data_IF_001544189263
#
_entry.id   IF_001544189263
#
_cell.length_a   1.000
_cell.length_b   1.000
_cell.length_c   1.000
_cell.angle_alpha   90.00
_cell.angle_beta   90.00
_cell.angle_gamma   90.00
#
_symmetry.space_group_name_H-M   'P 1'
#
loop_
_entity.id
_entity.type
_entity.pdbx_description
1 polymer ?
#
# COMPACT_ATOMS: atom_id res chain seq x y z
N UNK A 1 9.14 7.91 -3.71
CA UNK A 1 8.61 7.08 -2.89
C UNK A 1 9.64 7.16 -1.47
N UNK A 2 10.88 6.53 -1.81
CA UNK A 2 11.69 6.38 -0.58
C UNK A 2 11.60 8.04 0.71
N UNK A 3 11.71 8.86 -0.03
CA UNK A 3 11.49 9.95 0.76
C UNK A 3 9.89 10.40 1.34
N UNK A 4 9.15 9.38 0.89
CA UNK A 4 7.76 9.57 1.11
C UNK A 4 7.77 8.47 2.65
N UNK A 5 8.50 7.25 2.08
CA UNK A 5 8.50 6.68 3.28
C UNK A 5 9.13 6.89 4.55
N UNK A 6 10.43 7.76 4.75
CA UNK A 6 10.89 8.44 5.54
C UNK A 6 9.97 9.16 6.34
N UNK A 7 9.45 9.83 5.57
CA UNK A 7 8.10 11.00 6.11
C UNK A 7 7.10 10.31 6.80
N UNK A 8 6.84 8.60 6.25
CA UNK A 8 6.11 8.54 6.90
C UNK A 8 6.41 7.47 8.03
N UNK A 9 7.80 7.13 8.25
CA UNK A 9 8.60 6.62 9.69
C UNK A 9 8.75 8.01 10.44
N UNK A 10 8.89 9.03 9.83
CA UNK A 10 9.04 10.21 10.77
C UNK A 10 7.45 10.73 11.63
N UNK A 11 6.46 10.35 11.09
CA UNK A 11 5.00 10.69 11.45
C UNK A 11 5.02 10.06 12.55
N UNK A 12 5.22 8.71 12.41
CA UNK A 12 4.70 7.08 13.21
C UNK A 12 5.78 7.36 14.71
N UNK A 13 7.06 8.47 14.54
CA UNK A 13 7.74 8.58 15.74
C UNK A 13 6.97 9.25 16.43
N UNK A 14 6.32 10.59 15.69
CA UNK A 14 6.17 11.73 16.53
C UNK A 14 4.24 11.65 16.44
N UNK A 15 3.81 10.07 16.51
CA UNK A 15 2.63 9.78 16.94
C UNK A 15 1.56 10.23 15.84
N UNK A 16 1.37 10.45 15.29
CA UNK A 16 1.22 10.74 14.02
C UNK A 16 0.29 9.60 13.17
N UNK A 17 -0.25 8.38 13.63
CA UNK A 17 -0.34 7.16 13.42
C UNK A 17 -0.98 7.07 11.61
N UNK A 18 -2.47 8.01 12.41
CA UNK A 18 -3.12 7.65 10.57
C UNK A 18 -2.27 8.61 9.47
N UNK A 19 -1.62 9.37 10.00
CA UNK A 19 -1.15 10.32 8.93
C UNK A 19 0.36 9.56 8.10
N UNK A 20 1.04 9.21 8.88
CA UNK A 20 2.08 7.88 8.69
C UNK A 20 1.21 6.60 7.67
N UNK A 21 -0.01 5.94 8.26
CA UNK A 21 -0.28 4.82 6.83
C UNK A 21 -0.94 5.72 6.07
N UNK A 22 -1.26 6.86 5.92
CA UNK A 22 -1.79 7.02 4.78
C UNK A 22 -0.81 7.76 3.90
N UNK A 23 0.28 7.92 4.10
CA UNK A 23 1.23 7.91 3.66
C UNK A 23 2.13 7.04 2.89
N UNK A 24 2.28 6.28 3.68
CA UNK A 24 2.69 4.94 2.77
C UNK A 24 1.73 3.93 2.04
N UNK A 25 0.46 4.22 2.42
CA UNK A 25 -0.73 3.68 1.69
C UNK A 25 -0.84 4.48 0.01
N UNK A 26 -0.61 5.78 0.23
CA UNK A 26 0.00 6.96 -0.92
C UNK A 26 1.04 5.87 -1.54
N UNK A 27 2.08 5.65 -1.24
CA UNK A 27 3.69 4.62 -1.52
C UNK A 27 3.05 3.77 -2.45
N UNK A 28 2.01 2.70 -1.40
CA UNK A 28 1.88 1.83 -2.07
C UNK A 28 0.97 1.53 -3.30
N UNK A 29 0.16 2.47 -2.95
CA UNK A 29 -1.08 3.34 -4.95
C UNK A 29 -0.42 3.13 -6.24
N UNK A 30 0.70 3.76 -5.62
CA UNK A 30 1.63 4.67 -6.92
C UNK A 30 2.31 3.84 -7.59
N UNK A 31 3.55 3.00 -6.64
CA UNK A 31 4.02 1.53 -7.11
C UNK A 31 3.00 0.45 -7.67
N UNK A 32 2.55 0.19 -6.98
CA UNK A 32 1.43 -0.80 -7.94
C UNK A 32 0.76 -0.37 -8.98
N UNK A 33 0.38 0.54 -9.45
CA UNK A 33 -0.11 1.75 -10.40
C UNK A 33 1.00 1.27 -11.41
N UNK A 34 2.35 1.68 -10.92
CA UNK A 34 3.63 1.83 -11.68
C UNK A 34 4.30 0.40 -12.64
N UNK A 35 3.51 -0.68 -11.74
CA UNK A 35 3.93 -2.36 -12.12
C UNK A 35 2.85 -2.12 -12.79
N UNK A 36 1.75 -2.17 -12.95
CA UNK A 36 0.81 -2.15 -14.07
C UNK A 36 0.96 -1.52 -15.21
N UNK A 37 1.05 -0.20 -15.16
CA UNK A 37 1.51 0.31 -16.51
C UNK A 37 2.93 -0.46 -17.07
N UNK A 38 4.13 -1.01 -16.45
CA UNK A 38 5.09 -1.67 -17.27
C UNK A 38 4.97 -3.00 -17.68
N UNK A 39 3.61 -3.53 -16.73
CA UNK A 39 3.29 -5.04 -17.60
C UNK A 39 2.07 -4.37 -18.97
N UNK A 40 2.30 -3.29 -18.80
CA UNK A 40 0.75 -2.85 -20.08
C UNK A 40 -0.93 -3.41 -19.58
N UNK A 41 -0.94 -3.34 -18.19
CA UNK A 41 -2.27 -3.94 -17.59
C UNK A 41 -3.33 -3.09 -17.94
N UNK A 42 -4.15 -2.98 -18.81
CA UNK A 42 -5.20 -2.01 -19.03
C UNK A 42 -6.41 -1.85 -17.79
N UNK A 43 -6.33 -0.81 -16.95
CA UNK A 43 -7.20 -0.66 -15.73
C UNK A 43 -8.51 -0.38 -16.48
N UNK A 44 -9.52 -0.54 -16.12
CA UNK A 44 -10.85 -0.58 -16.49
C UNK A 44 -11.38 0.92 -15.24
N UNK A 45 -10.98 1.38 -14.69
CA UNK A 45 -11.35 2.11 -13.58
C UNK A 45 -10.33 2.94 -13.51
N UNK A 46 -10.94 4.33 -13.69
CA UNK A 46 -10.26 5.82 -14.04
C UNK A 46 -9.38 6.21 -12.39
N UNK A 47 -10.17 5.50 -11.36
CA UNK A 47 -9.31 5.64 -10.14
C UNK A 47 -9.24 4.57 -9.36
N UNK A 48 -8.16 3.68 -10.07
CA UNK A 48 -8.27 2.28 -9.07
C UNK A 48 -7.43 2.65 -8.08
N UNK A 49 -7.78 1.22 -6.95
CA UNK A 49 -7.49 1.48 -5.70
C UNK A 49 -6.36 0.50 -5.50
N UNK A 50 -5.63 0.38 -4.30
CA UNK A 50 -4.81 -0.99 -4.03
C UNK A 50 -5.49 -1.94 -4.45
N UNK A 51 -6.73 -2.15 -3.98
CA UNK A 51 -7.22 -3.11 -3.98
C UNK A 51 -7.49 -3.69 -5.58
N UNK A 52 -7.98 -2.81 -6.45
CA UNK A 52 -7.87 -2.94 -7.84
C UNK A 52 -6.68 -3.10 -8.56
N UNK A 53 -6.05 -2.65 -8.26
CA UNK A 53 -4.49 -2.48 -8.90
C UNK A 53 -3.79 -3.87 -8.71
N UNK A 54 -4.13 -4.53 -7.16
CA UNK A 54 -3.59 -5.49 -6.33
C UNK A 54 -4.19 -7.09 -7.41
N UNK A 55 -5.40 -6.85 -7.67
CA UNK A 55 -6.39 -7.71 -8.22
C UNK A 55 -5.58 -7.93 -9.53
N UNK A 56 -5.47 -6.56 -10.35
CA UNK A 56 -5.36 -6.49 -12.06
C UNK A 56 -3.78 -7.36 -12.27
N UNK A 57 -3.23 -6.80 -10.97
CA UNK A 57 -1.30 -7.81 -10.80
C UNK A 57 -1.70 -9.07 -11.22
N UNK A 58 -2.26 -9.93 -10.00
CA UNK A 58 -2.51 -10.91 -9.40
C UNK A 58 -3.57 -12.07 -10.79
N UNK A 59 -4.44 -11.29 -11.39
CA UNK A 59 -5.24 -12.34 -12.81
C UNK A 59 -4.27 -11.86 -13.88
N UNK A 60 -3.36 -10.71 -14.51
CA UNK A 60 -2.58 -10.61 -15.20
C UNK A 60 -0.88 -11.24 -14.64
N UNK A 61 -1.23 -12.53 -13.76
CA UNK A 61 -0.44 -13.74 -13.02
C UNK A 61 1.50 -12.74 -13.04
N UNK A 62 1.62 -11.26 -12.86
CA UNK A 62 2.43 -10.69 -12.43
C UNK A 62 3.20 -10.94 -10.70
N UNK A 63 2.13 -10.99 -10.24
CA UNK A 63 2.55 -11.93 -8.54
C UNK A 63 1.46 -12.60 -8.04
N UNK A 64 2.17 -13.59 -7.66
CA UNK A 64 1.29 -14.81 -6.64
C UNK A 64 0.77 -14.63 -5.87
N UNK A 65 -0.12 -15.90 -5.30
CA UNK A 65 -0.87 -15.67 -4.27
C UNK A 65 -0.86 -14.95 -2.93
N UNK A 66 0.77 -15.84 -2.61
CA UNK A 66 1.59 -14.98 -1.35
C UNK A 66 1.21 -13.67 -1.36
N UNK A 67 1.77 -12.85 -2.47
CA UNK A 67 1.80 -11.24 -2.58
C UNK A 67 0.89 -10.63 -2.34
N UNK A 68 -0.06 -11.11 -3.39
CA UNK A 68 -1.29 -10.39 -3.54
C UNK A 68 -2.02 -10.62 -1.87
N UNK A 69 -2.19 -11.88 -1.30
CA UNK A 69 -2.30 -11.42 -0.27
C UNK A 69 -1.68 -10.44 0.90
N UNK A 70 -0.35 -10.48 0.75
CA UNK A 70 0.49 -9.82 1.51
C UNK A 70 -0.44 -8.29 0.95
N UNK A 71 -0.28 -7.75 -0.01
CA UNK A 71 -0.82 -6.06 -0.47
C UNK A 71 -2.15 -5.84 0.03
N UNK A 72 -2.66 -6.87 0.07
CA UNK A 72 -4.28 -7.03 0.75
C UNK A 72 -4.29 -6.35 2.04
N UNK A 73 -3.34 -7.77 2.73
CA UNK A 73 -3.20 -6.58 4.48
C UNK A 73 -2.98 -5.79 4.66
N UNK A 74 -2.40 -4.75 3.62
CA UNK A 74 -1.43 -3.80 3.99
C UNK A 74 -2.38 -2.41 3.57
N UNK A 75 -3.40 -2.99 2.48
CA UNK A 75 -4.52 -2.35 1.85
C UNK A 75 -5.21 -2.04 3.31
N UNK A 76 -5.73 -3.42 3.99
CA UNK A 76 -6.51 -3.13 5.24
C UNK A 76 -5.62 -2.26 6.07
N UNK A 77 -4.92 -1.86 6.66
CA UNK A 77 -4.27 -1.15 7.44
C UNK A 77 -3.95 0.05 7.09
N UNK A 78 -4.04 0.48 5.94
CA UNK A 78 -4.48 1.86 5.47
C UNK A 78 -5.58 1.98 5.60
N UNK A 79 -6.53 1.36 5.29
CA UNK A 79 -8.17 1.68 5.09
C UNK A 79 -8.58 1.88 6.62
N UNK A 80 -7.59 1.14 7.87
CA UNK A 80 -8.12 1.68 9.26
C UNK A 80 -7.23 3.04 9.46
N UNK A 81 -6.37 3.64 8.69
CA UNK A 81 -5.40 4.94 8.43
C UNK A 81 -6.58 5.99 8.29
N UNK A 82 -7.75 5.46 7.35
CA UNK A 82 -8.09 6.58 6.42
C UNK A 82 -10.01 6.67 6.78
N UNK A 83 -10.52 5.86 6.98
CA UNK A 83 -11.64 5.12 7.42
C UNK A 83 -12.00 5.40 8.97
N UNK A 84 -13.22 6.31 9.30
CA UNK A 84 -13.49 6.85 10.42
C UNK A 84 -14.41 5.63 10.58
N UNK A 85 -13.39 4.89 11.30
CA UNK A 85 -14.69 3.15 11.78
C UNK A 85 -14.01 3.04 13.13
N UNK A 86 -14.66 2.44 13.82
CA UNK A 86 -14.79 2.44 15.51
C UNK A 86 -13.25 1.86 16.09
N UNK A 87 -12.91 1.52 15.01
CA UNK A 87 -11.33 0.94 15.44
C UNK A 87 -10.15 2.03 14.71
N UNK A 88 -9.50 1.89 15.81
CA UNK A 88 -8.12 3.18 15.23
C UNK A 88 -6.99 1.87 15.23
N UNK A 89 -6.05 2.98 14.05
CA UNK A 89 -5.17 1.39 13.74
C UNK A 89 -3.61 1.07 15.10
N UNK A 90 -3.53 0.58 15.22
CA UNK A 90 -2.12 0.63 16.22
C UNK A 90 -0.72 1.30 15.82
N UNK A 91 0.10 1.25 16.37
CA UNK A 91 1.77 1.85 16.13
C UNK A 91 2.20 0.69 15.39
N UNK A 92 2.00 -0.61 16.08
CA UNK A 92 2.69 -1.74 15.09
C UNK A 92 2.60 -2.12 13.94
N UNK A 93 1.06 -2.11 13.56
CA UNK A 93 0.11 -1.97 12.50
C UNK A 93 1.03 -1.16 11.58
N UNK A 94 1.07 0.19 11.95
CA UNK A 94 1.26 1.49 10.94
C UNK A 94 2.77 0.90 10.51
N UNK A 95 3.63 0.68 11.71
CA UNK A 95 4.91 0.35 11.21
C UNK A 95 5.26 -0.76 10.29
N UNK A 96 4.01 -2.01 10.55
CA UNK A 96 3.94 -3.34 9.57
C UNK A 96 3.81 -3.20 8.04
N UNK A 97 2.98 -1.87 7.88
CA UNK A 97 2.65 -0.82 6.86
C UNK A 97 3.72 -0.13 6.22
N UNK A 98 4.11 0.21 6.69
CA UNK A 98 5.38 1.19 6.15
C UNK A 98 6.67 0.37 6.03
N UNK A 99 6.62 -0.66 6.80
CA UNK A 99 7.80 -1.41 6.23
C UNK A 99 7.43 -2.48 5.17
N UNK A 100 5.98 -3.20 4.66
CA UNK A 100 5.66 -3.98 4.27
C UNK A 100 5.68 -3.26 2.69
N UNK A 101 5.01 -1.94 2.62
CA UNK A 101 5.31 -1.27 1.46
C UNK A 101 6.59 -0.78 0.91
N UNK A 102 7.86 -0.83 1.97
CA UNK A 102 9.40 -0.42 1.84
C UNK A 102 9.73 -1.57 0.85
N UNK A 103 9.60 -3.60 1.30
CA UNK A 103 9.35 -4.42 0.90
C UNK A 103 9.08 -4.40 -0.70
N UNK A 104 7.58 -3.77 -0.28
CA UNK A 104 7.19 -4.67 -1.75
C UNK A 104 7.90 -3.38 -3.22
N UNK A 105 7.96 -2.29 -2.65
CA UNK A 105 8.34 -1.49 -3.83
C UNK A 105 9.96 -1.73 -4.11
N UNK A 106 10.40 -3.07 -3.56
CA UNK A 106 11.94 -3.36 -3.75
C UNK A 106 11.95 -4.76 -4.39
N UNK A 107 10.55 -5.23 -4.72
CA UNK A 107 10.76 -6.77 -4.96
C UNK A 107 9.66 -6.93 -5.81
N UNK A 108 8.96 -5.84 -5.87
CA UNK A 108 7.55 -6.04 -7.56
C UNK A 108 8.10 -5.18 -8.34
N UNK A 109 7.90 -5.57 -9.36
CA UNK A 109 8.33 -4.89 -10.97
C UNK A 109 7.26 -5.26 -11.90
#
# INVERSE_FOLDING_TARGET
MDSELDAARELLKHKFIRAAGAIAGVVLEKHLHEVCGAHNITLTKKNSTIADLNEALKNASVIETPQWRFHQHLADIRNLCDHNKKVEPSVDQVNDLIEGVSKVTKTVF
#
